data_IF_191531477345
#
_entry.id   IF_191531477345
#
_cell.length_a   1.000
_cell.length_b   1.000
_cell.length_c   1.000
_cell.angle_alpha   90.00
_cell.angle_beta   90.00
_cell.angle_gamma   90.00
#
_symmetry.space_group_name_H-M   'P 1'
#
loop_
_entity.id
_entity.type
_entity.pdbx_description
1 polymer ?
#
# COMPACT_ATOMS: atom_id res chain seq x y z
N UNK A 1 37.51 42.57 13.94
CA UNK A 1 35.98 41.84 14.06
C UNK A 1 36.20 41.40 12.49
N UNK A 2 35.96 40.25 12.89
CA UNK A 2 35.62 39.44 11.76
C UNK A 2 34.54 38.58 11.86
N UNK A 3 33.40 38.43 11.61
CA UNK A 3 32.59 37.32 11.82
C UNK A 3 32.94 36.29 10.87
N UNK A 4 33.56 34.84 10.94
CA UNK A 4 33.07 33.90 10.61
C UNK A 4 31.33 33.20 11.00
N UNK A 5 31.36 33.23 9.25
CA UNK A 5 30.15 32.89 9.10
C UNK A 5 29.90 31.29 8.87
N UNK A 6 29.25 30.85 9.98
CA UNK A 6 29.10 29.28 10.07
C UNK A 6 28.67 28.72 8.79
N UNK A 7 29.48 28.29 8.06
CA UNK A 7 28.88 27.36 6.36
C UNK A 7 28.53 26.29 6.61
N UNK A 8 27.44 26.47 8.23
CA UNK A 8 27.12 24.94 8.29
C UNK A 8 25.48 24.23 7.79
N UNK A 9 24.83 25.18 7.43
CA UNK A 9 23.62 25.64 7.43
C UNK A 9 22.52 25.07 5.75
N UNK A 10 23.86 25.03 4.46
CA UNK A 10 23.30 24.56 3.32
C UNK A 10 23.58 23.23 2.76
N UNK A 11 24.03 22.42 3.63
CA UNK A 11 24.04 20.75 3.79
C UNK A 11 22.61 20.55 4.04
N UNK A 12 22.33 20.86 5.12
CA UNK A 12 21.31 20.17 5.51
C UNK A 12 19.62 19.88 4.70
N UNK A 13 19.98 21.06 4.14
CA UNK A 13 18.27 20.61 3.08
C UNK A 13 18.57 20.40 1.57
N UNK A 14 20.33 20.00 1.50
CA UNK A 14 20.14 19.62 0.23
C UNK A 14 20.42 17.61 0.49
N UNK A 15 20.40 17.10 2.03
CA UNK A 15 20.11 15.88 2.23
C UNK A 15 18.88 15.62 2.15
N UNK A 16 17.74 16.53 2.45
CA UNK A 16 16.18 16.56 2.46
C UNK A 16 15.53 16.41 0.86
N UNK A 17 16.24 16.73 0.09
CA UNK A 17 15.73 16.76 -1.18
C UNK A 17 16.27 15.17 -1.71
N UNK A 18 17.28 15.06 -1.47
CA UNK A 18 18.08 13.11 -1.82
C UNK A 18 16.77 11.98 -0.99
N UNK A 19 15.98 12.42 0.28
CA UNK A 19 15.63 11.47 1.18
C UNK A 19 13.36 11.76 0.39
N UNK A 20 13.76 12.20 -0.20
CA UNK A 20 12.07 12.01 -1.02
C UNK A 20 11.92 10.39 -1.77
N UNK A 21 11.35 10.08 -0.46
CA UNK A 21 10.89 8.39 -1.71
C UNK A 21 10.11 8.88 -2.49
N UNK A 22 10.62 8.40 -3.86
CA UNK A 22 9.43 9.46 -4.92
C UNK A 22 8.22 7.71 -5.17
N UNK A 23 7.48 8.26 -4.02
CA UNK A 23 6.52 7.14 -4.28
C UNK A 23 5.82 7.75 -5.77
N UNK A 24 5.64 6.78 -6.95
CA UNK A 24 4.30 7.27 -7.74
C UNK A 24 3.35 6.22 -7.64
N UNK A 25 1.99 7.14 -7.83
CA UNK A 25 1.00 6.59 -7.97
C UNK A 25 -0.01 6.40 -9.04
N UNK A 26 -0.92 5.89 -9.34
CA UNK A 26 -1.39 5.41 -10.77
C UNK A 26 -3.05 5.06 -10.35
N UNK A 27 -4.04 5.15 -11.05
CA UNK A 27 -5.29 4.95 -10.83
C UNK A 27 -5.19 3.72 -11.86
N UNK A 28 -4.87 2.74 -11.44
CA UNK A 28 -5.35 1.30 -12.70
C UNK A 28 -6.81 1.03 -13.05
N UNK A 29 -7.12 0.67 -12.00
CA UNK A 29 -9.29 0.76 -12.57
C UNK A 29 -9.57 1.16 -11.67
N UNK A 30 -11.22 1.54 -11.80
CA UNK A 30 -11.92 2.39 -11.09
C UNK A 30 -13.57 1.29 -11.81
N UNK A 31 -14.56 1.22 -11.01
CA UNK A 31 -15.63 0.79 -10.83
C UNK A 31 -16.40 0.98 -9.73
N UNK A 32 -17.78 1.24 -10.36
CA UNK A 32 -18.91 1.48 -8.80
C UNK A 32 -18.70 0.55 -7.89
N UNK A 33 -18.47 -0.81 -8.11
CA UNK A 33 -18.89 -1.71 -7.53
C UNK A 33 -17.70 -2.16 -6.64
N UNK A 34 -16.47 -1.72 -7.15
CA UNK A 34 -15.45 -2.19 -6.10
C UNK A 34 -14.38 -0.97 -6.00
N UNK A 35 -14.88 0.37 -6.29
CA UNK A 35 -14.54 1.63 -5.99
C UNK A 35 -13.17 1.75 -6.56
N UNK A 36 -12.41 2.34 -6.30
CA UNK A 36 -10.86 3.33 -6.91
C UNK A 36 -9.78 2.34 -6.81
N UNK A 37 -9.41 1.27 -7.43
CA UNK A 37 -8.19 1.27 -7.48
C UNK A 37 -6.33 1.66 -7.65
N UNK A 38 -5.59 2.04 -7.07
CA UNK A 38 -4.41 2.89 -6.89
C UNK A 38 -3.47 2.09 -6.74
N UNK A 39 -2.18 1.53 -7.55
CA UNK A 39 -1.35 1.37 -7.29
C UNK A 39 -0.23 2.46 -7.30
N UNK A 40 1.06 1.98 -6.06
CA UNK A 40 1.83 3.01 -5.75
C UNK A 40 3.16 2.01 -5.56
N UNK A 41 3.78 2.94 -6.19
CA UNK A 41 5.23 2.10 -6.70
C UNK A 41 6.36 3.09 -6.86
N UNK A 42 7.68 2.61 -6.92
CA UNK A 42 8.84 3.88 -6.69
C UNK A 42 9.63 3.30 -7.84
N UNK A 43 9.91 4.63 -8.49
CA UNK A 43 11.17 3.95 -10.00
C UNK A 43 10.80 2.60 -10.68
N UNK A 44 11.89 2.03 -10.94
CA UNK A 44 12.19 0.90 -11.78
C UNK A 44 11.19 -0.32 -11.06
N UNK A 45 10.62 -0.38 -9.69
CA UNK A 45 10.04 -1.84 -9.44
C UNK A 45 8.79 -1.65 -9.36
N UNK A 46 8.14 -1.55 -10.90
CA UNK A 46 7.03 -1.49 -10.74
C UNK A 46 6.34 -3.31 -11.65
N UNK A 47 5.45 -3.34 -11.64
CA UNK A 47 4.33 -4.74 -11.78
C UNK A 47 4.16 -4.59 -13.16
N UNK A 48 3.70 -5.32 -13.97
CA UNK A 48 3.22 -5.87 -14.95
C UNK A 48 1.78 -6.20 -14.40
N UNK A 49 0.78 -5.24 -14.68
CA UNK A 49 -0.75 -4.98 -13.98
C UNK A 49 -1.89 -5.52 -15.14
N UNK A 50 -1.42 -6.48 -15.93
CA UNK A 50 -1.93 -6.61 -17.16
C UNK A 50 -3.44 -7.35 -16.54
N UNK A 51 -3.60 -8.21 -15.84
CA UNK A 51 -4.54 -8.96 -15.29
C UNK A 51 -5.54 -8.37 -13.36
N UNK A 52 -5.40 -6.72 -13.31
CA UNK A 52 -5.66 -6.08 -12.53
C UNK A 52 -7.34 -6.49 -12.17
N UNK A 53 -7.73 -6.09 -13.27
CA UNK A 53 -9.32 -6.28 -13.50
C UNK A 53 -9.64 -7.61 -13.04
N UNK A 54 -9.64 -8.47 -13.36
CA UNK A 54 -9.98 -10.25 -13.26
C UNK A 54 -9.25 -10.24 -11.58
N UNK A 55 -8.27 -9.62 -11.46
CA UNK A 55 -8.13 -10.30 -10.24
C UNK A 55 -8.27 -9.90 -8.55
N UNK A 56 -8.51 -8.77 -9.09
CA UNK A 56 -9.39 -7.57 -8.49
C UNK A 56 -10.85 -8.46 -8.24
N UNK A 57 -11.26 -8.37 -9.14
CA UNK A 57 -12.45 -8.93 -9.24
C UNK A 57 -13.03 -10.21 -8.93
N UNK A 58 -11.97 -11.18 -8.92
CA UNK A 58 -12.15 -12.69 -8.02
C UNK A 58 -11.47 -12.29 -5.98
N UNK A 59 -11.10 -11.01 -5.77
CA UNK A 59 -10.24 -10.54 -4.64
C UNK A 59 -11.79 -10.24 -3.99
N UNK A 60 -12.79 -9.52 -4.92
CA UNK A 60 -14.09 -9.20 -4.31
C UNK A 60 -14.96 -10.32 -4.35
N UNK A 61 -15.06 -11.45 -4.77
CA UNK A 61 -16.06 -12.36 -5.14
C UNK A 61 -15.53 -12.99 -3.64
N UNK A 62 -14.37 -13.53 -3.14
CA UNK A 62 -13.92 -13.67 -1.71
C UNK A 62 -13.97 -13.26 -0.51
N UNK A 63 -14.12 -11.90 -0.71
CA UNK A 63 -14.40 -10.68 0.23
C UNK A 63 -16.16 -11.34 0.32
N UNK A 64 -17.22 -10.98 -0.78
CA UNK A 64 -18.19 -11.46 -0.68
C UNK A 64 -18.81 -13.21 -0.09
N UNK A 65 -18.21 -14.16 0.24
CA UNK A 65 -17.92 -15.02 0.56
C UNK A 65 -17.92 -15.49 1.65
N UNK A 66 -16.94 -14.56 2.53
CA UNK A 66 -16.46 -14.39 3.17
C UNK A 66 -15.06 -15.41 3.81
N UNK A 67 -14.45 -15.51 2.47
CA UNK A 67 -13.28 -16.63 2.45
C UNK A 67 -11.76 -15.88 3.16
N UNK A 68 -11.77 -14.71 3.59
CA UNK A 68 -11.07 -14.04 3.70
C UNK A 68 -10.75 -14.79 5.24
N UNK A 69 -9.52 -14.64 6.01
CA UNK A 69 -9.10 -15.58 7.30
C UNK A 69 -8.50 -14.46 7.77
N UNK A 70 -9.34 -13.57 8.61
CA UNK A 70 -8.49 -12.84 9.57
C UNK A 70 -7.83 -13.33 10.69
N UNK A 71 -7.02 -12.31 10.77
CA UNK A 71 -5.84 -12.37 12.32
C UNK A 71 -6.85 -12.37 13.38
N UNK A 72 -6.35 -12.94 14.40
CA UNK A 72 -7.62 -12.99 15.53
C UNK A 72 -7.60 -11.62 16.53
N UNK A 73 -6.74 -10.41 16.41
CA UNK A 73 -6.57 -9.00 16.61
C UNK A 73 -6.65 -7.99 15.51
N UNK A 74 -7.29 -6.82 16.19
CA UNK A 74 -7.41 -5.54 15.61
C UNK A 74 -6.80 -5.08 15.91
N UNK A 75 -5.99 -4.26 14.91
CA UNK A 75 -4.61 -3.12 15.08
C UNK A 75 -5.30 -1.46 14.68
N UNK A 76 -4.21 -0.94 15.23
CA UNK A 76 -4.70 0.57 15.15
C UNK A 76 -3.72 0.85 13.66
N UNK A 77 -3.72 2.20 13.71
CA UNK A 77 -3.41 2.36 11.94
C UNK A 77 -1.38 3.26 12.56
N UNK A 78 -0.88 3.03 13.85
CA UNK A 78 0.27 3.31 13.88
C UNK A 78 1.17 2.50 15.07
N UNK A 79 0.16 0.98 14.70
CA UNK A 79 0.87 -0.16 15.44
C UNK A 79 2.05 -0.47 14.42
N UNK A 80 3.44 -0.86 15.13
CA UNK A 80 4.11 -1.27 14.40
C UNK A 80 4.49 -2.50 13.50
N UNK A 81 3.16 -3.60 13.72
CA UNK A 81 3.13 -3.98 12.48
C UNK A 81 2.23 -3.98 11.53
N UNK A 82 1.22 -2.68 11.61
CA UNK A 82 0.97 -2.44 10.42
C UNK A 82 1.83 -1.23 9.64
N UNK A 83 2.63 -0.59 10.03
CA UNK A 83 3.69 -0.17 9.02
C UNK A 83 4.70 -0.69 8.31
N UNK A 84 5.18 -1.94 8.94
CA UNK A 84 5.83 -2.92 8.47
C UNK A 84 5.23 -3.62 7.18
N UNK A 85 3.59 -3.49 7.22
CA UNK A 85 2.96 -3.92 5.97
C UNK A 85 2.64 -2.83 5.30
N UNK A 86 2.98 -1.60 5.24
CA UNK A 86 2.85 -0.38 4.20
C UNK A 86 3.98 -0.77 2.90
N UNK A 87 4.35 -2.00 2.65
CA UNK A 87 5.49 -1.60 1.68
C UNK A 87 5.32 -1.81 0.08
N UNK A 88 6.24 -1.15 -0.22
CA UNK A 88 6.21 -1.08 -2.10
C UNK A 88 7.03 -2.15 -2.83
N UNK A 89 6.35 -2.45 -3.86
CA UNK A 89 5.08 -1.63 -4.57
C UNK A 89 3.59 -2.25 -3.81
N UNK A 90 2.60 -1.95 -4.30
CA UNK A 90 1.09 -1.98 -3.41
C UNK A 90 0.12 -1.45 -4.20
N UNK A 91 -1.10 -2.04 -4.08
CA UNK A 91 -2.30 -1.39 -4.38
C UNK A 91 -3.29 -1.09 -3.17
N UNK A 92 -4.02 -0.22 -3.54
CA UNK A 92 -5.14 0.67 -2.63
C UNK A 92 -6.28 0.06 -3.25
N UNK A 93 -7.36 0.30 -2.45
CA UNK A 93 -8.92 -0.34 -3.09
C UNK A 93 -9.55 0.45 -2.25
N UNK A 94 -10.06 1.86 -2.63
CA UNK A 94 -10.81 2.85 -1.65
C UNK A 94 -12.37 2.47 -2.21
N UNK A 95 -13.15 2.15 -1.35
CA UNK A 95 -14.68 2.02 -1.17
C UNK A 95 -15.70 2.37 -0.20
N UNK A 96 -16.53 3.18 -0.28
CA UNK A 96 -17.34 3.16 0.92
C UNK A 96 -17.01 3.71 2.33
N UNK A 97 -15.74 4.53 2.42
CA UNK A 97 -14.85 4.54 3.62
C UNK A 97 -14.32 3.88 4.33
N UNK A 98 -13.95 2.54 3.42
CA UNK A 98 -12.94 1.24 3.78
C UNK A 98 -12.12 1.54 2.59
N UNK A 99 -10.57 1.41 3.20
CA UNK A 99 -9.57 1.63 2.48
C UNK A 99 -9.06 -0.16 2.36
N UNK A 100 -8.59 -0.90 1.49
CA UNK A 100 -7.90 -2.11 1.43
C UNK A 100 -6.47 -1.93 1.15
N UNK A 101 -5.41 -2.32 1.61
CA UNK A 101 -4.06 -2.11 1.41
C UNK A 101 -3.35 -3.48 1.09
N UNK A 102 -3.02 -3.56 -0.33
CA UNK A 102 -2.43 -5.05 -0.47
C UNK A 102 -0.79 -4.77 -1.19
N UNK A 103 0.10 -5.41 -0.03
CA UNK A 103 1.06 -5.07 -0.65
C UNK A 103 1.57 -6.31 -1.36
N UNK A 104 2.49 -5.89 -2.75
CA UNK A 104 2.66 -6.52 -3.80
C UNK A 104 4.33 -7.09 -3.83
N UNK A 105 4.71 -7.40 -2.40
CA UNK A 105 5.86 -8.15 -2.65
C UNK A 105 5.86 -9.93 -2.16
N UNK A 106 6.67 -10.49 -2.93
CA UNK A 106 6.60 -11.52 -3.19
C UNK A 106 6.48 -12.80 -1.86
N UNK A 107 7.02 -11.68 -0.64
CA UNK A 107 7.01 -12.22 0.73
C UNK A 107 5.85 -12.04 1.36
N UNK A 108 4.81 -11.47 0.91
CA UNK A 108 3.48 -10.36 1.37
C UNK A 108 2.80 -11.98 2.29
N UNK A 109 2.63 -11.68 3.54
CA UNK A 109 1.99 -13.33 4.19
C UNK A 109 0.32 -12.18 4.45
N UNK A 110 0.14 -10.69 4.49
CA UNK A 110 -1.14 -10.20 5.15
C UNK A 110 -1.51 -8.84 4.29
N UNK A 111 -2.40 -8.62 4.36
CA UNK A 111 -3.26 -7.38 3.58
C UNK A 111 -4.11 -6.90 4.90
N UNK A 112 -4.62 -5.80 4.95
CA UNK A 112 -5.26 -5.47 5.55
C UNK A 112 -6.42 -4.01 5.05
N UNK A 113 -7.76 -3.95 5.80
CA UNK A 113 -8.36 -3.04 6.10
C UNK A 113 -8.55 -1.81 6.74
N UNK A 114 -8.66 -0.95 6.47
CA UNK A 114 -8.56 0.63 7.46
C UNK A 114 -9.97 0.65 6.96
N UNK A 115 -10.59 1.00 8.26
CA UNK A 115 -12.09 1.13 8.32
C UNK A 115 -12.36 2.20 9.72
N UNK A 116 -12.87 3.74 9.95
CA UNK A 116 -13.23 3.98 10.76
C UNK A 116 -11.91 4.64 11.99
N UNK A 117 -10.85 4.16 11.47
CA UNK A 117 -9.74 4.66 12.77
C UNK A 117 -9.49 2.44 12.78
N UNK A 118 -10.19 1.47 12.49
CA UNK A 118 -9.51 0.68 13.18
C UNK A 118 -9.17 -0.73 11.87
N UNK A 119 -8.05 -1.11 12.24
CA UNK A 119 -7.77 -2.12 11.34
C UNK A 119 -7.89 -3.28 11.53
N UNK A 120 -8.19 -4.25 10.11
CA UNK A 120 -8.37 -5.28 10.28
C UNK A 120 -7.77 -5.74 9.56
N UNK A 121 -6.47 -7.50 9.66
CA UNK A 121 -5.65 -7.98 8.99
C UNK A 121 -6.25 -9.44 8.55
N UNK A 122 -5.81 -9.60 7.51
CA UNK A 122 -6.24 -10.78 6.84
C UNK A 122 -5.24 -11.39 6.00
N UNK A 123 -4.53 -13.14 6.20
CA UNK A 123 -4.11 -13.61 5.62
C UNK A 123 -4.02 -13.53 3.93
N UNK A 124 -2.91 -13.38 3.14
CA UNK A 124 -2.93 -13.05 1.64
C UNK A 124 -3.69 -13.92 0.83
N UNK A 125 -4.40 -13.21 0.25
CA UNK A 125 -5.61 -14.30 -0.38
C UNK A 125 -4.61 -14.79 -1.88
N UNK A 126 -4.54 -15.83 -1.76
CA UNK A 126 -4.23 -16.45 -2.94
C UNK A 126 -4.22 -15.81 -4.60
N UNK A 127 -5.47 -14.95 -4.67
CA UNK A 127 -6.05 -14.69 -6.00
C UNK A 127 -4.89 -13.34 -6.83
N UNK A 128 -4.57 -12.72 -5.60
CA UNK A 128 -4.06 -11.64 -5.54
C UNK A 128 -1.99 -11.93 -5.66
N UNK A 129 -1.81 -13.47 -5.44
CA UNK A 129 -0.67 -13.77 -5.87
C UNK A 129 -0.02 -13.42 -7.05
N UNK A 130 -1.23 -13.97 -8.28
CA UNK A 130 -0.24 -13.38 -9.12
C UNK A 130 -0.50 -11.98 -10.19
N UNK A 131 -0.50 -10.98 -9.52
CA UNK A 131 -0.91 -9.82 -9.57
C UNK A 131 0.40 -9.41 -9.90
N UNK A 132 1.81 -9.55 -9.07
CA UNK A 132 2.67 -8.87 -9.30
C UNK A 132 3.73 -10.05 -9.46
N UNK A 133 4.42 -10.51 -10.20
CA UNK A 133 5.20 -11.74 -10.81
C UNK A 133 6.72 -10.87 -11.11
#
# INVERSE_FOLDING_TARGET
>A
MLKVFSACAPLLFLLMLTYGCNVKSDVVYQSDHVGKVTYHYKDNDGCDLKEVDKNIALFYQQIKRRELVPLKAIYQEDDPFIQELTTLPSISIHKDKAEWYIPLAPSSQWIYVKSKGTINVFSYPESLKTLCK
#
